data_IF_341448592858
#
_entry.id   IF_341448592858
#
_cell.length_a   1.000
_cell.length_b   1.000
_cell.length_c   1.000
_cell.angle_alpha   90.00
_cell.angle_beta   90.00
_cell.angle_gamma   90.00
#
_symmetry.space_group_name_H-M   'P 1'
#
loop_
_entity.id
_entity.type
_entity.pdbx_description
1 polymer ?
#
# COMPACT_ATOMS: atom_id res chain seq x y z
N UNK A 1 28.82 -29.28 -7.60
CA UNK A 1 27.76 -28.89 -6.06
C UNK A 1 27.58 -27.37 -6.00
N UNK A 2 27.52 -26.71 -7.41
CA UNK A 2 26.91 -25.20 -6.94
C UNK A 2 25.95 -25.06 -7.80
N UNK A 3 25.14 -25.95 -8.30
CA UNK A 3 23.68 -25.69 -9.13
C UNK A 3 22.67 -25.48 -8.15
N UNK A 4 22.36 -26.40 -7.01
CA UNK A 4 21.48 -26.65 -6.39
C UNK A 4 21.44 -25.60 -5.39
N UNK A 5 22.27 -24.75 -4.74
CA UNK A 5 22.07 -23.51 -4.21
C UNK A 5 21.84 -21.92 -5.00
N UNK A 6 21.75 -22.72 -6.59
CA UNK A 6 21.23 -21.50 -7.36
C UNK A 6 19.34 -21.36 -7.67
N UNK A 7 18.86 -22.70 -7.79
CA UNK A 7 17.67 -23.11 -7.69
C UNK A 7 16.79 -22.44 -6.71
N UNK A 8 17.33 -22.50 -5.44
CA UNK A 8 16.88 -22.65 -4.40
C UNK A 8 16.71 -21.19 -4.12
N UNK A 9 18.02 -20.58 -4.14
CA UNK A 9 17.53 -19.08 -4.18
C UNK A 9 16.67 -18.10 -5.37
N UNK A 10 16.57 -18.68 -6.36
CA UNK A 10 15.63 -18.19 -7.10
C UNK A 10 14.08 -18.39 -7.07
N UNK A 11 13.68 -19.67 -6.36
CA UNK A 11 12.28 -20.26 -5.55
C UNK A 11 12.18 -19.10 -5.18
N UNK A 12 12.97 -18.76 -3.88
CA UNK A 12 12.55 -17.80 -2.93
C UNK A 12 12.42 -16.21 -3.34
N UNK A 13 12.95 -16.08 -4.49
CA UNK A 13 12.90 -14.49 -4.94
C UNK A 13 11.76 -14.69 -5.75
N UNK A 14 11.49 -15.56 -6.74
CA UNK A 14 9.81 -15.56 -7.08
C UNK A 14 8.68 -15.44 -6.36
N UNK A 15 9.17 -16.40 -4.91
CA UNK A 15 8.15 -15.92 -4.05
C UNK A 15 7.87 -14.63 -2.86
N UNK A 16 8.73 -13.67 -3.41
CA UNK A 16 9.61 -12.90 -2.94
C UNK A 16 8.53 -11.59 -3.46
N UNK A 17 8.79 -11.67 -4.30
CA UNK A 17 7.93 -11.01 -5.76
C UNK A 17 6.72 -10.99 -5.71
N UNK A 18 6.15 -12.35 -5.47
CA UNK A 18 4.75 -12.28 -5.51
C UNK A 18 3.85 -12.15 -4.03
N UNK A 19 5.01 -12.30 -3.08
CA UNK A 19 4.40 -11.71 -2.34
C UNK A 19 4.24 -9.98 -1.60
N UNK A 20 5.39 -9.02 -2.30
CA UNK A 20 5.54 -7.77 -2.34
C UNK A 20 3.94 -7.24 -3.60
N UNK A 21 3.94 -8.20 -4.42
CA UNK A 21 3.12 -8.04 -5.56
C UNK A 21 1.34 -7.73 -4.99
N UNK A 22 1.60 -8.89 -3.81
CA UNK A 22 0.05 -9.02 -3.46
C UNK A 22 0.00 -8.13 -2.10
N UNK A 23 1.06 -7.62 -1.31
CA UNK A 23 1.03 -6.55 -0.56
C UNK A 23 0.85 -5.12 -1.41
N UNK A 24 1.28 -5.22 -2.41
CA UNK A 24 0.94 -3.87 -2.60
C UNK A 24 -0.56 -3.58 -3.37
N UNK A 25 -1.05 -4.62 -3.89
CA UNK A 25 -2.71 -4.88 -4.56
C UNK A 25 -3.42 -4.46 -3.37
N UNK A 26 -3.00 -5.59 -2.01
CA UNK A 26 -3.76 -4.96 -0.84
C UNK A 26 -3.97 -3.65 -0.23
N UNK A 27 -2.33 -2.69 -0.13
CA UNK A 27 -2.18 -1.39 -0.11
C UNK A 27 -3.15 -0.46 -1.24
N UNK A 28 -3.22 -0.73 -2.57
CA UNK A 28 -4.15 -0.18 -3.58
C UNK A 28 -5.68 -0.26 -3.21
N UNK A 29 -5.81 -1.71 -2.97
CA UNK A 29 -7.09 -1.51 -2.28
C UNK A 29 -7.79 -0.93 -1.27
N UNK A 30 -7.23 -1.07 -0.19
CA UNK A 30 -7.34 0.27 1.16
C UNK A 30 -6.79 1.61 0.67
N UNK A 31 -6.24 1.97 0.14
CA UNK A 31 -5.86 3.50 -0.41
C UNK A 31 -7.14 3.61 -1.45
N UNK A 32 -7.52 2.74 -1.63
CA UNK A 32 -9.04 3.07 -2.72
C UNK A 32 -10.26 3.22 -1.61
N UNK A 33 -10.92 2.69 -1.13
CA UNK A 33 -11.59 2.44 0.15
C UNK A 33 -11.41 3.80 0.76
N UNK A 34 -10.22 4.64 1.06
CA UNK A 34 -9.83 5.47 1.56
C UNK A 34 -10.37 6.72 0.79
N UNK A 35 -9.58 6.90 -0.29
CA UNK A 35 -9.94 7.84 -1.18
C UNK A 35 -11.61 7.77 -1.92
N UNK A 36 -12.43 6.85 -1.56
CA UNK A 36 -13.83 6.80 -1.89
C UNK A 36 -14.45 7.09 -0.71
N UNK A 37 -14.00 6.81 0.42
CA UNK A 37 -14.80 7.94 2.08
C UNK A 37 -14.41 9.54 1.80
N UNK A 38 -13.33 9.97 1.59
CA UNK A 38 -13.24 11.43 1.08
C UNK A 38 -14.16 11.74 0.64
N UNK A 39 -13.94 11.41 -0.88
CA UNK A 39 -14.54 11.94 -2.24
C UNK A 39 -16.76 11.77 -1.09
N UNK A 40 -16.66 10.85 -0.86
CA UNK A 40 -17.55 10.59 -0.25
C UNK A 40 -18.62 12.09 0.79
N UNK A 41 -17.42 11.78 1.52
CA UNK A 41 -17.41 13.12 3.21
C UNK A 41 -17.14 14.83 2.52
N UNK A 42 -16.90 14.74 1.23
CA UNK A 42 -16.43 16.50 0.58
C UNK A 42 -17.47 17.35 1.09
N UNK A 43 -18.45 16.98 1.65
CA UNK A 43 -19.51 18.47 1.85
C UNK A 43 -19.99 17.90 3.51
N UNK A 44 -19.35 16.79 4.13
CA UNK A 44 -19.22 16.70 5.41
C UNK A 44 -18.47 18.09 6.31
N UNK A 45 -19.45 18.34 6.92
CA UNK A 45 -18.95 19.73 7.82
C UNK A 45 -17.31 19.09 8.54
N UNK A 46 -16.55 19.47 8.98
CA UNK A 46 -15.42 19.46 9.85
C UNK A 46 -14.79 18.19 9.10
N UNK A 47 -15.02 17.54 8.34
CA UNK A 47 -14.48 16.33 7.91
C UNK A 47 -13.06 16.64 7.58
N UNK A 48 -12.29 15.23 7.53
CA UNK A 48 -10.54 15.90 7.42
C UNK A 48 -10.00 14.44 6.44
N UNK A 49 -9.25 14.87 5.57
CA UNK A 49 -9.11 13.82 4.44
C UNK A 49 -7.96 13.18 5.66
N UNK A 50 -7.86 11.17 4.99
CA UNK A 50 -7.35 10.37 4.95
C UNK A 50 -6.54 10.13 4.39
N UNK A 51 -5.41 9.55 4.35
CA UNK A 51 -4.55 9.09 3.59
C UNK A 51 -4.13 7.84 3.81
N UNK A 52 -3.44 7.11 3.42
CA UNK A 52 -2.69 5.46 3.33
C UNK A 52 -1.18 5.83 2.95
N UNK A 53 -0.25 6.06 4.02
CA UNK A 53 0.74 5.82 4.43
C UNK A 53 2.17 4.66 4.59
N UNK A 54 2.54 4.45 3.54
CA UNK A 54 3.63 3.10 3.66
C UNK A 54 4.47 3.10 4.95
N UNK A 55 4.49 2.01 5.45
CA UNK A 55 5.45 1.95 6.19
C UNK A 55 6.93 1.68 6.31
N UNK A 56 7.08 1.84 5.01
CA UNK A 56 8.78 1.12 4.36
C UNK A 56 9.76 1.66 4.94
N UNK A 57 9.42 3.53 5.70
CA UNK A 57 10.70 3.73 6.13
C UNK A 57 10.96 3.31 7.35
N UNK A 58 10.38 2.56 8.29
CA UNK A 58 10.64 2.28 9.50
C UNK A 58 11.00 0.73 9.97
N UNK A 59 11.84 0.52 9.05
CA UNK A 59 12.33 -1.05 9.01
C UNK A 59 13.76 -1.31 8.93
N UNK A 60 14.30 -0.53 8.88
CA UNK A 60 15.47 -0.59 9.15
C UNK A 60 16.26 0.07 10.47
N UNK A 61 15.84 1.10 11.15
CA UNK A 61 16.59 1.52 12.08
C UNK A 61 15.48 0.92 13.23
N UNK A 62 16.16 -0.60 14.38
CA UNK A 62 15.49 -0.15 15.66
C UNK A 62 15.44 0.63 16.73
N UNK A 63 15.43 1.71 16.11
CA UNK A 63 15.43 3.09 17.17
C UNK A 63 13.31 2.22 17.91
N UNK A 64 14.18 1.12 19.10
CA UNK A 64 13.27 0.78 19.92
C UNK A 64 12.66 2.42 20.91
N UNK A 65 11.76 2.91 20.39
CA UNK A 65 11.14 4.26 21.31
C UNK A 65 10.40 3.52 22.43
N UNK A 66 11.32 3.65 23.50
CA UNK A 66 10.44 3.34 24.89
C UNK A 66 9.98 4.25 25.36
N UNK A 67 8.39 3.54 25.00
CA UNK A 67 7.40 4.12 25.66
C UNK A 67 7.28 4.50 26.73
N UNK A 68 7.16 6.02 27.38
CA UNK A 68 7.47 6.01 28.63
C UNK A 68 5.91 6.15 29.42
N UNK A 69 4.87 6.76 28.62
CA UNK A 69 3.65 6.40 28.77
C UNK A 69 2.86 5.90 27.87
N UNK A 70 1.65 5.14 28.29
CA UNK A 70 0.69 4.85 27.72
C UNK A 70 -0.04 5.92 26.17
N UNK A 71 0.03 6.99 26.61
CA UNK A 71 -0.63 8.06 25.64
C UNK A 71 0.64 8.50 24.52
N UNK A 72 1.55 7.69 24.78
CA UNK A 72 2.65 7.82 23.16
C UNK A 72 2.31 6.99 22.17
N UNK A 73 2.27 7.40 21.07
CA UNK A 73 2.04 6.56 20.07
C UNK A 73 2.74 5.44 20.17
N UNK A 74 2.60 4.74 20.75
CA UNK A 74 3.14 2.97 20.33
C UNK A 74 3.53 2.48 19.36
N UNK A 75 4.30 1.37 19.09
CA UNK A 75 5.23 1.09 17.59
C UNK A 75 3.57 0.06 17.15
N UNK A 76 2.79 0.35 15.89
CA UNK A 76 1.87 -0.27 15.39
C UNK A 76 2.52 -1.19 14.79
N UNK A 77 2.31 -2.25 15.84
CA UNK A 77 2.69 -3.94 14.97
C UNK A 77 1.33 -4.18 13.69
N UNK A 78 0.67 -3.12 13.18
CA UNK A 78 -0.12 -3.71 12.54
C UNK A 78 0.41 -4.41 11.08
N UNK A 79 0.65 -5.86 11.31
CA UNK A 79 0.98 -6.58 9.93
C UNK A 79 0.95 -6.42 8.09
N UNK A 80 0.33 -4.89 8.41
CA UNK A 80 -0.32 -4.94 7.16
C UNK A 80 0.29 -3.94 6.09
N UNK A 81 2.13 -3.52 6.55
CA UNK A 81 2.80 -2.79 5.83
C UNK A 81 2.37 -1.50 5.99
N UNK A 82 1.28 -0.55 6.31
CA UNK A 82 0.81 0.40 5.99
C UNK A 82 0.14 0.98 7.33
N UNK A 83 -0.73 2.39 6.81
CA UNK A 83 -0.90 3.05 8.12
C UNK A 83 -2.21 3.88 7.46
N UNK A 84 -3.60 4.27 8.14
CA UNK A 84 -4.03 5.29 7.78
C UNK A 84 -3.40 6.44 8.94
N UNK A 85 -3.27 7.54 7.97
CA UNK A 85 -3.31 8.95 8.83
C UNK A 85 -4.46 9.67 8.73
N UNK A 86 -4.62 10.16 9.43
CA UNK A 86 -5.50 11.96 9.00
C UNK A 86 -4.57 12.73 8.66
N UNK A 87 -4.87 13.30 7.32
CA UNK A 87 -4.13 14.49 6.76
C UNK A 87 -5.11 15.74 7.17
N UNK A 88 -4.15 16.20 7.88
CA UNK A 88 -4.65 18.22 8.34
C UNK A 88 -3.72 19.57 7.88
N UNK A 89 -3.47 18.89 7.02
CA UNK A 89 -2.42 19.56 5.90
C UNK A 89 -3.52 20.36 4.76
N UNK A 90 -3.15 21.24 4.12
CA UNK A 90 -3.68 21.86 3.15
C UNK A 90 -5.20 22.84 3.68
N UNK A 91 -5.44 23.99 2.81
CA UNK A 91 -6.35 24.86 3.07
C UNK A 91 -7.77 24.50 3.22
N UNK A 92 -8.07 24.83 4.66
CA UNK A 92 -9.59 24.22 5.06
C UNK A 92 -10.14 25.62 4.84
N UNK A 93 -11.86 24.71 3.76
CA UNK A 93 -12.68 25.37 3.71
C UNK A 93 -13.30 26.18 5.03
N UNK A 94 -14.52 27.18 4.94
CA UNK A 94 -14.76 27.59 6.10
C UNK A 94 -15.80 26.64 6.93
N UNK A 95 -16.05 25.78 6.86
CA UNK A 95 -16.84 24.57 7.32
C UNK A 95 -15.38 23.49 7.87
N UNK A 96 -14.59 23.64 7.62
CA UNK A 96 -13.35 23.05 8.47
C UNK A 96 -13.21 22.04 7.86
N UNK A 97 -13.43 21.75 6.30
CA UNK A 97 -13.27 20.02 5.63
C UNK A 97 -12.08 20.63 4.64
N UNK A 98 -11.39 19.78 4.89
CA UNK A 98 -9.89 19.68 3.77
C UNK A 98 -9.91 19.08 2.59
N UNK A 99 -10.65 18.24 2.09
CA UNK A 99 -10.86 17.65 1.29
C UNK A 99 -11.49 18.33 -0.37
N UNK A 100 -10.32 17.93 -0.83
CA UNK A 100 -10.43 19.03 -2.40
C UNK A 100 -10.95 17.97 -3.43
N UNK A 101 -12.02 18.04 -4.45
CA UNK A 101 -12.69 17.12 -4.76
C UNK A 101 -11.90 16.63 -6.08
N UNK A 102 -10.88 17.57 -6.67
CA UNK A 102 -10.61 17.87 -7.95
C UNK A 102 -9.19 16.82 -7.87
N UNK A 103 -8.63 17.07 -6.62
CA UNK A 103 -7.23 16.29 -5.95
C UNK A 103 -7.59 14.46 -5.56
N UNK A 104 -8.68 14.32 -4.89
CA UNK A 104 -9.22 12.96 -4.66
C UNK A 104 -9.86 12.29 -6.11
N UNK A 105 -10.01 13.27 -7.18
CA UNK A 105 -10.51 12.09 -8.30
C UNK A 105 -9.24 11.87 -9.34
N UNK A 106 -8.03 12.48 -9.37
CA UNK A 106 -6.57 12.80 -9.70
C UNK A 106 -6.41 11.40 -8.89
N UNK A 107 -6.36 11.36 -7.31
CA UNK A 107 -5.44 10.29 -6.75
C UNK A 107 -6.43 8.90 -7.29
N UNK A 108 -7.78 9.00 -7.12
CA UNK A 108 -8.64 7.71 -7.32
C UNK A 108 -8.16 6.98 -8.48
N UNK A 109 -8.21 7.81 -10.15
CA UNK A 109 -8.02 7.92 -11.15
C UNK A 109 -5.97 7.08 -10.93
N UNK A 110 -5.43 7.81 -10.54
CA UNK A 110 -3.85 7.58 -10.41
C UNK A 110 -3.82 6.12 -9.77
N UNK A 111 -4.80 5.53 -8.37
CA UNK A 111 -4.87 4.72 -7.76
C UNK A 111 -5.07 3.31 -8.81
N UNK A 112 -6.68 3.42 -9.60
CA UNK A 112 -7.00 3.17 -10.33
C UNK A 112 -5.79 2.09 -11.20
N UNK A 113 -4.90 3.14 -12.21
CA UNK A 113 -4.12 2.54 -13.34
C UNK A 113 -3.23 2.01 -12.49
N UNK A 114 -2.87 1.72 -10.68
CA UNK A 114 -1.60 1.35 -10.45
C UNK A 114 -1.56 0.21 -10.10
N UNK A 115 -3.55 -0.16 -9.64
CA UNK A 115 -3.93 -1.46 -9.16
C UNK A 115 -3.94 -2.14 -11.06
N UNK A 116 -4.42 -1.99 -11.54
CA UNK A 116 -3.81 -2.14 -13.01
C UNK A 116 -2.57 -2.90 -13.54
N UNK A 117 -2.17 -1.59 -13.47
CA UNK A 117 -0.36 -2.36 -13.49
C UNK A 117 0.01 -3.47 -12.90
N UNK A 118 -0.46 -3.64 -11.37
CA UNK A 118 -0.17 -4.39 -10.30
C UNK A 118 -0.84 -6.01 -10.95
N UNK A 119 -2.29 -5.69 -11.07
CA UNK A 119 -2.42 -7.00 -11.60
C UNK A 119 -2.10 -7.62 -12.60
N UNK A 120 -1.39 -6.94 -13.81
CA UNK A 120 -0.80 -7.22 -15.11
C UNK A 120 0.42 -7.98 -14.89
N UNK A 121 0.64 -7.34 -13.79
CA UNK A 121 2.55 -8.01 -13.50
C UNK A 121 2.29 -9.26 -12.83
N UNK A 122 1.18 -9.27 -11.82
CA UNK A 122 0.88 -10.50 -11.13
C UNK A 122 0.06 -11.82 -12.27
N UNK A 123 -0.07 -11.36 -13.20
CA UNK A 123 -0.48 -12.25 -14.72
C UNK A 123 0.49 -12.78 -15.02
N UNK A 124 1.66 -11.57 -15.67
CA UNK A 124 2.98 -11.95 -16.11
C UNK A 124 3.66 -12.94 -15.81
N UNK A 125 3.62 -12.91 -14.24
CA UNK A 125 4.22 -13.83 -13.00
C UNK A 125 3.30 -15.47 -13.40
N UNK A 126 2.38 -15.78 -13.18
CA UNK A 126 1.47 -16.56 -13.41
C UNK A 126 1.80 -17.25 -14.64
N UNK A 127 1.82 -16.72 -15.90
CA UNK A 127 2.10 -16.92 -17.32
C UNK A 127 3.25 -17.47 -17.28
N UNK A 128 4.66 -16.73 -17.26
CA UNK A 128 6.17 -16.92 -16.71
C UNK A 128 5.89 -18.58 -16.10
N UNK A 129 5.48 -19.25 -15.21
CA UNK A 129 5.51 -20.05 -14.37
C UNK A 129 4.60 -20.98 -15.41
N UNK A 130 3.76 -20.77 -15.69
CA UNK A 130 2.93 -21.55 -16.32
C UNK A 130 3.58 -22.36 -17.81
N UNK A 131 4.54 -20.73 -18.59
CA UNK A 131 5.28 -21.54 -19.32
C UNK A 131 6.58 -22.77 -19.11
N UNK A 132 7.21 -22.21 -17.71
CA UNK A 132 8.14 -23.07 -17.38
C UNK A 132 7.61 -24.72 -16.94
N UNK A 133 6.20 -24.60 -16.50
CA UNK A 133 5.43 -25.90 -16.45
C UNK A 133 5.50 -26.36 -17.50
N UNK A 134 4.74 -25.97 -18.53
CA UNK A 134 4.30 -26.30 -19.53
C UNK A 134 5.32 -27.22 -20.60
N UNK A 135 6.54 -26.58 -20.16
CA UNK A 135 7.81 -27.23 -21.10
C UNK A 135 8.05 -26.16 -22.18
N UNK A 136 7.97 -24.38 -22.06
CA UNK A 136 7.90 -23.62 -22.96
C UNK A 136 6.98 -23.51 -24.57
N UNK A 137 6.05 -24.84 -24.22
CA UNK A 137 5.10 -24.73 -25.88
C UNK A 137 4.35 -23.90 -25.73
#
# INVERSE_FOLDING_TARGET
MKIESNIFNNYSSSSNIYNKLKANMDIAIKRKEVLSDNFANINTKGYKRFDVVLNEELGKDNINMKKTVDKHIGDFKDGNGFKIVKDTSGTMRNDGNNVDPEIEMINIASNAILYNTLVTQINNEFSMKTSVIKGGK
#
